data_IF_028953370580
#
_entry.id   IF_028953370580
#
_cell.length_a   1.000
_cell.length_b   1.000
_cell.length_c   1.000
_cell.angle_alpha   90.00
_cell.angle_beta   90.00
_cell.angle_gamma   90.00
#
_symmetry.space_group_name_H-M   'P 1'
#
loop_
_entity.id
_entity.type
_entity.pdbx_description
1 polymer ?
#
# COMPACT_ATOMS: atom_id res chain seq x y z
N UNK A 1 -0.33 -2.68 8.69
CA UNK A 1 -0.87 -2.36 7.80
C UNK A 1 -2.21 -3.01 7.12
N UNK A 2 -2.08 -4.20 6.71
CA UNK A 2 -3.04 -4.66 6.05
C UNK A 2 -4.65 -4.63 6.63
N UNK A 3 -4.11 -5.11 8.08
CA UNK A 3 -5.65 -5.18 9.02
C UNK A 3 -6.49 -3.86 9.12
N UNK A 4 -5.80 -2.48 8.59
CA UNK A 4 -6.50 -1.42 8.34
C UNK A 4 -6.77 -1.04 7.25
N UNK A 5 -6.29 -1.41 5.82
CA UNK A 5 -6.59 -1.44 4.83
C UNK A 5 -8.09 -2.47 4.69
N UNK A 6 -7.95 -3.31 5.40
CA UNK A 6 -9.27 -4.47 5.13
C UNK A 6 -10.33 -3.58 6.15
N UNK A 7 -10.46 -3.11 7.23
CA UNK A 7 -11.17 -2.34 8.18
C UNK A 7 -11.79 -1.28 7.20
N UNK A 8 -10.76 -0.89 6.45
CA UNK A 8 -11.51 0.44 5.55
C UNK A 8 -12.43 -0.35 4.45
N UNK A 9 -11.66 -0.79 3.73
CA UNK A 9 -12.88 -1.65 2.49
C UNK A 9 -13.72 -2.27 2.62
N UNK A 10 -13.84 -3.14 4.65
CA UNK A 10 -15.04 -3.82 5.25
C UNK A 10 -16.09 -2.23 5.14
N UNK A 11 -15.32 -1.42 5.79
CA UNK A 11 -16.34 -0.21 6.36
C UNK A 11 -17.26 0.52 4.80
N UNK A 12 -16.64 0.54 3.37
CA UNK A 12 -17.25 0.53 2.42
C UNK A 12 -17.82 -0.55 1.85
N UNK A 13 -18.25 -1.73 2.44
CA UNK A 13 -18.80 -2.35 1.63
C UNK A 13 -18.11 -3.41 0.85
N UNK A 14 -16.90 -3.48 0.82
CA UNK A 14 -15.71 -3.89 -0.45
C UNK A 14 -15.17 -4.67 -0.06
N UNK A 15 -15.45 -5.75 1.33
CA UNK A 15 -14.40 -6.96 1.84
C UNK A 15 -14.07 -7.95 1.04
N UNK A 16 -15.29 -7.88 -0.06
CA UNK A 16 -14.73 -9.35 -0.96
C UNK A 16 -13.29 -8.73 -1.90
N UNK A 17 -13.02 -7.89 -1.98
CA UNK A 17 -12.04 -7.34 -2.53
C UNK A 17 -10.76 -7.32 -1.57
N UNK A 18 -10.41 -7.80 -0.32
CA UNK A 18 -9.47 -8.21 0.24
C UNK A 18 -8.94 -9.62 0.24
N UNK A 19 -9.88 -9.96 0.23
CA UNK A 19 -9.31 -11.86 -0.28
C UNK A 19 -9.59 -12.26 -1.27
N UNK A 20 -9.48 -11.50 -2.85
CA UNK A 20 -9.48 -11.79 -4.14
C UNK A 20 -8.49 -10.74 -4.73
N UNK A 21 -8.44 -9.30 -4.46
CA UNK A 21 -7.14 -8.82 -4.54
C UNK A 21 -6.22 -7.99 -4.28
N UNK A 22 -6.07 -8.37 -2.80
CA UNK A 22 -4.71 -7.49 -2.20
C UNK A 22 -3.48 -9.01 -1.96
N UNK A 23 -2.70 -8.40 -2.91
CA UNK A 23 -1.69 -10.04 -2.06
C UNK A 23 -0.26 -9.98 -1.12
N UNK A 24 -0.33 -8.56 -0.94
CA UNK A 24 0.60 -7.92 0.11
C UNK A 24 1.14 -6.40 0.30
N UNK A 25 0.80 -5.86 1.38
CA UNK A 25 1.28 -4.18 1.55
C UNK A 25 3.07 -4.73 1.68
N UNK A 26 3.65 -4.18 0.98
CA UNK A 26 5.06 -4.32 0.97
C UNK A 26 5.85 -2.81 1.03
N UNK A 27 7.25 -3.45 1.52
CA UNK A 27 8.02 -1.99 2.03
C UNK A 27 9.19 -2.54 0.77
N UNK A 28 10.01 -1.28 -0.26
CA UNK A 28 10.85 -1.16 -1.22
C UNK A 28 11.98 -0.24 -0.47
N UNK A 29 13.04 -0.34 -0.80
CA UNK A 29 14.04 0.83 -0.57
C UNK A 29 15.37 0.68 -1.89
N UNK A 30 15.20 1.52 -2.38
CA UNK A 30 15.58 1.42 -3.78
C UNK A 30 17.43 2.08 -3.57
N UNK A 31 17.86 2.24 -2.71
CA UNK A 31 19.06 2.75 -1.95
C UNK A 31 18.86 3.99 -1.34
N UNK A 32 17.69 5.05 -2.34
CA UNK A 32 17.71 6.44 -2.39
C UNK A 32 16.14 6.68 -1.94
N UNK A 33 15.47 6.07 -1.95
CA UNK A 33 14.14 6.06 -2.05
C UNK A 33 13.34 5.10 -1.24
N UNK A 34 12.42 4.98 -0.06
CA UNK A 34 11.84 3.68 0.46
C UNK A 34 10.32 4.08 0.32
N UNK A 35 9.70 3.36 -0.28
CA UNK A 35 8.41 2.71 -0.98
C UNK A 35 7.13 1.94 0.00
N UNK A 36 5.96 2.58 0.37
CA UNK A 36 5.09 1.37 1.08
C UNK A 36 4.33 1.21 -0.26
N UNK A 37 3.87 0.09 -0.45
CA UNK A 37 2.96 0.22 -1.63
C UNK A 37 2.10 -1.38 -1.74
N UNK A 38 0.66 -1.45 -2.21
CA UNK A 38 0.03 -2.13 -2.46
C UNK A 38 0.21 -3.18 -3.23
N UNK A 39 0.94 -4.06 -3.03
CA UNK A 39 0.78 -5.03 -4.30
C UNK A 39 -0.46 -5.91 -4.54
N UNK A 40 -0.65 -6.66 -5.70
CA UNK A 40 -1.79 -7.37 -6.51
C UNK A 40 -1.96 -9.03 -6.36
N UNK A 41 -2.66 -9.35 -6.14
CA UNK A 41 -2.22 -11.20 -5.59
C UNK A 41 -1.72 -11.82 -6.86
N UNK A 42 -1.42 -13.04 -6.81
CA UNK A 42 -0.70 -13.73 -7.79
C UNK A 42 -2.05 -13.85 -8.37
N UNK A 43 -2.03 -14.50 -9.58
CA UNK A 43 -3.29 -14.71 -10.69
C UNK A 43 -4.61 -13.55 -10.25
N UNK A 44 -4.40 -12.64 -9.82
CA UNK A 44 -5.51 -11.51 -10.23
C UNK A 44 -5.80 -11.33 -11.35
N UNK A 45 -7.04 -11.37 -11.99
CA UNK A 45 -7.17 -11.34 -13.47
C UNK A 45 -7.43 -9.54 -13.80
N UNK A 46 -6.55 -9.54 -14.60
CA UNK A 46 -7.04 -8.41 -15.93
C UNK A 46 -5.35 -7.18 -14.99
N UNK A 47 -4.85 -7.43 -14.61
CA UNK A 47 -3.47 -7.12 -13.94
C UNK A 47 -2.02 -7.90 -14.77
N UNK A 48 -1.52 -7.16 -15.36
CA UNK A 48 0.17 -7.64 -15.30
C UNK A 48 0.66 -7.63 -14.03
N UNK A 49 1.33 -8.60 -13.89
CA UNK A 49 2.46 -8.60 -12.58
C UNK A 49 3.00 -7.59 -12.79
N UNK A 50 3.72 -6.78 -11.77
CA UNK A 50 4.49 -5.13 -11.54
C UNK A 50 3.96 -4.15 -11.81
N UNK A 51 2.45 -4.21 -11.52
CA UNK A 51 1.94 -3.03 -10.92
C UNK A 51 1.42 -2.84 -9.65
N UNK A 52 2.28 -2.16 -9.02
CA UNK A 52 1.82 -1.02 -7.74
C UNK A 52 1.45 -0.11 -7.18
N UNK A 53 0.29 0.30 -6.28
CA UNK A 53 0.05 1.44 -5.75
C UNK A 53 0.77 1.76 -4.26
N UNK A 54 1.37 2.80 -5.09
CA UNK A 54 1.95 3.55 -3.88
C UNK A 54 1.12 4.27 -2.98
N UNK A 55 1.14 3.73 -1.51
CA UNK A 55 0.48 4.21 -0.31
C UNK A 55 1.00 5.53 0.07
N UNK A 56 2.71 5.43 0.14
CA UNK A 56 3.28 6.24 1.20
C UNK A 56 4.98 6.00 0.37
N UNK A 57 5.96 7.18 0.29
CA UNK A 57 7.41 7.19 0.15
C UNK A 57 7.98 8.33 0.02
N UNK A 58 9.33 7.96 0.48
CA UNK A 58 10.13 9.35 1.16
C UNK A 58 11.44 8.94 1.00
N UNK A 59 12.17 10.21 0.17
CA UNK A 59 13.33 10.06 -0.22
C UNK A 59 14.79 10.35 1.11
N UNK A 60 15.18 9.11 1.12
CA UNK A 60 15.83 8.51 2.48
C UNK A 60 17.46 9.14 1.97
N UNK A 61 18.08 10.14 2.60
CA UNK A 61 19.30 10.25 2.96
C UNK A 61 20.02 9.87 4.42
N UNK A 62 20.83 8.57 4.29
CA UNK A 62 20.98 8.59 5.52
C UNK A 62 22.08 8.97 6.02
N UNK A 63 21.82 9.72 7.56
CA UNK A 63 22.34 10.13 8.70
C UNK A 63 22.03 9.71 9.63
N UNK A 64 22.39 8.25 10.54
CA UNK A 64 22.53 7.89 11.83
C UNK A 64 20.81 7.08 11.70
N UNK A 65 20.20 7.39 13.32
CA UNK A 65 19.25 6.61 13.57
C UNK A 65 17.96 6.74 13.09
N UNK A 66 17.72 8.14 12.04
CA UNK A 66 16.44 8.58 11.44
C UNK A 66 15.86 7.26 10.55
N UNK A 67 16.94 6.12 10.36
CA UNK A 67 16.04 5.70 9.36
C UNK A 67 14.62 4.59 10.02
N UNK A 68 14.86 4.39 11.04
CA UNK A 68 13.73 3.65 12.03
C UNK A 68 12.60 4.80 12.26
N UNK A 69 12.84 6.27 12.47
CA UNK A 69 12.17 7.18 12.01
C UNK A 69 11.31 7.29 11.30
N UNK A 70 12.00 7.26 10.06
CA UNK A 70 11.11 7.58 8.91
C UNK A 70 10.30 6.23 8.24
N UNK A 71 11.23 4.75 8.94
CA UNK A 71 9.99 3.70 8.66
C UNK A 71 8.43 3.83 9.31
N UNK A 72 8.61 4.45 10.33
CA UNK A 72 7.61 4.63 11.49
C UNK A 72 6.77 5.88 11.02
N UNK A 73 7.50 6.72 10.32
CA UNK A 73 6.71 8.27 9.78
C UNK A 73 5.63 7.30 8.42
N UNK A 74 6.44 6.95 7.36
CA UNK A 74 6.17 6.21 6.32
C UNK A 74 4.88 5.21 6.53
N UNK A 75 4.73 4.43 7.46
CA UNK A 75 3.50 3.95 8.09
C UNK A 75 2.49 4.05 8.64
N UNK A 76 2.48 5.52 9.15
CA UNK A 76 1.95 6.72 9.45
C UNK A 76 1.18 7.05 8.53
N UNK A 77 1.92 7.74 7.35
CA UNK A 77 1.67 8.33 6.00
C UNK A 77 1.08 7.11 5.33
N UNK A 78 1.37 5.91 5.17
CA UNK A 78 0.62 5.05 4.22
C UNK A 78 -0.65 4.61 4.80
N UNK A 79 -1.42 5.00 6.28
CA UNK A 79 -2.50 4.43 6.81
C UNK A 79 -3.63 5.96 6.24
N UNK A 80 -2.68 6.58 6.66
CA UNK A 80 -3.51 8.36 5.95
C UNK A 80 -3.75 8.10 4.61
N UNK A 81 -3.44 7.92 3.53
CA UNK A 81 -3.18 7.66 1.95
C UNK A 81 -4.09 6.31 1.82
N UNK A 82 -4.03 5.20 2.78
CA UNK A 82 -5.24 4.50 2.74
C UNK A 82 -6.53 4.89 2.48
N UNK A 83 -7.01 5.67 3.73
CA UNK A 83 -7.90 6.38 4.50
C UNK A 83 -8.30 7.17 3.46
N UNK A 84 -7.55 8.39 2.88
CA UNK A 84 -7.80 9.28 2.12
C UNK A 84 -7.97 9.15 0.32
N UNK A 85 -7.76 7.59 0.20
CA UNK A 85 -7.68 7.46 -1.43
C UNK A 85 -8.19 6.22 -1.16
N UNK A 86 -8.99 5.32 -0.40
CA UNK A 86 -9.91 4.45 -0.26
C UNK A 86 -10.68 4.32 -1.93
N UNK A 87 -11.27 4.98 -1.88
CA UNK A 87 -12.06 5.05 -3.33
C UNK A 87 -11.35 4.63 -4.81
N UNK A 88 -9.90 5.49 -4.76
CA UNK A 88 -8.85 5.03 -5.94
C UNK A 88 -8.41 4.15 -5.79
N UNK A 89 -8.46 3.46 -4.55
CA UNK A 89 -7.49 2.01 -4.43
C UNK A 89 -8.91 0.59 -4.35
N UNK A 90 -10.22 1.37 -4.13
CA UNK A 90 -11.03 0.33 -4.53
C UNK A 90 -11.20 0.15 -6.11
N UNK A 91 -11.18 1.33 -6.96
CA UNK A 91 -11.15 0.86 -8.58
C UNK A 91 -9.68 0.64 -8.73
N UNK A 92 -9.02 0.75 -8.62
CA UNK A 92 -7.77 -0.07 -8.92
C UNK A 92 -7.75 -1.73 -8.20
N UNK A 93 -8.59 -2.01 -7.15
CA UNK A 93 -8.65 -2.83 -6.92
C UNK A 93 -9.70 -4.38 -7.50
N UNK A 94 -10.39 -3.24 -8.37
CA UNK A 94 -11.35 -3.20 -9.27
C UNK A 94 -10.84 -4.04 -11.06
N UNK A 95 -9.67 -3.36 -11.35
CA UNK A 95 -8.62 -3.10 -12.08
C UNK A 95 -9.35 -1.86 -12.88
N UNK A 96 -9.75 -0.95 -12.54
CA UNK A 96 -10.43 0.07 -13.40
C UNK A 96 -9.66 1.47 -12.81
#
# INVERSE_FOLDING_TARGET
>A
MERHLERVLAERGRGELVEAAVGSISLTDDGSTIYVHLLPREGWPGRRQGRAFVLAWEDYAPAGSDRMHCYRWLAGEAKTSIEENAERIIRWLEGR
#
